data_IF_147461341309
#
_entry.id   IF_147461341309
#
_cell.length_a   1.000
_cell.length_b   1.000
_cell.length_c   1.000
_cell.angle_alpha   90.00
_cell.angle_beta   90.00
_cell.angle_gamma   90.00
#
_symmetry.space_group_name_H-M   'P 1'
#
loop_
_entity.id
_entity.type
_entity.pdbx_description
1 polymer ?
#
# COMPACT_ATOMS: atom_id res chain seq x y z
N UNK A 1 12.89 2.75 -38.44
CA UNK A 1 13.49 2.05 -38.02
C UNK A 1 14.19 2.33 -35.75
N UNK A 2 13.65 3.38 -36.00
CA UNK A 2 14.29 3.61 -34.62
C UNK A 2 13.83 3.23 -33.17
N UNK A 3 11.78 2.57 -33.46
CA UNK A 3 11.52 2.44 -32.36
C UNK A 3 11.66 0.68 -31.93
N UNK A 4 11.70 -0.12 -33.00
CA UNK A 4 12.31 -1.33 -32.67
C UNK A 4 13.29 -1.53 -31.61
N UNK A 5 14.49 -0.95 -32.06
CA UNK A 5 15.55 -1.05 -31.24
C UNK A 5 15.66 -0.20 -29.60
N UNK A 6 14.75 0.50 -29.31
CA UNK A 6 14.70 1.36 -27.96
C UNK A 6 13.85 0.08 -27.00
N UNK A 7 12.70 -0.21 -27.88
CA UNK A 7 12.28 -1.62 -27.33
C UNK A 7 12.92 -2.91 -26.56
N UNK A 8 14.05 -3.14 -27.52
CA UNK A 8 14.69 -4.36 -27.27
C UNK A 8 15.41 -4.29 -25.93
N UNK A 9 15.88 -2.59 -26.14
CA UNK A 9 16.59 -1.76 -24.70
C UNK A 9 16.21 -2.06 -23.65
N UNK A 10 15.06 -1.86 -23.67
CA UNK A 10 14.29 -1.69 -22.50
C UNK A 10 13.58 -3.01 -21.51
N UNK A 11 13.21 -4.09 -22.84
CA UNK A 11 13.41 -5.65 -22.51
C UNK A 11 14.24 -5.95 -21.83
N UNK A 12 15.31 -6.01 -22.26
CA UNK A 12 16.62 -6.64 -21.77
C UNK A 12 17.04 -5.63 -21.04
N UNK A 13 16.95 -4.25 -20.51
CA UNK A 13 17.29 -3.69 -19.72
C UNK A 13 16.65 -4.16 -18.02
N UNK A 14 15.43 -4.21 -18.20
CA UNK A 14 14.13 -4.69 -17.56
C UNK A 14 14.71 -6.00 -16.73
N UNK A 15 15.07 -7.27 -17.75
CA UNK A 15 15.27 -8.24 -17.48
C UNK A 15 16.68 -8.81 -17.32
N UNK A 16 17.60 -7.96 -17.08
CA UNK A 16 18.77 -8.13 -16.70
C UNK A 16 18.84 -7.45 -15.40
N UNK A 17 18.14 -6.39 -14.96
CA UNK A 17 17.99 -5.71 -13.80
C UNK A 17 16.67 -6.75 -12.49
N UNK A 18 16.09 -7.51 -13.30
CA UNK A 18 15.50 -8.47 -12.37
C UNK A 18 15.95 -9.56 -11.80
N UNK A 19 17.07 -10.00 -13.17
CA UNK A 19 18.18 -11.29 -12.91
C UNK A 19 18.98 -10.49 -12.31
N UNK A 20 19.61 -9.07 -12.09
CA UNK A 20 20.74 -8.88 -11.38
C UNK A 20 20.14 -8.70 -9.69
N UNK A 21 18.82 -8.14 -9.68
CA UNK A 21 18.16 -8.38 -8.08
C UNK A 21 17.98 -9.65 -7.90
N UNK A 22 17.49 -10.07 -8.72
CA UNK A 22 16.93 -11.74 -8.21
C UNK A 22 18.38 -12.13 -7.39
N UNK A 23 19.68 -12.39 -8.07
CA UNK A 23 20.48 -12.85 -7.88
C UNK A 23 20.96 -12.18 -6.55
N UNK A 24 20.91 -11.26 -6.10
CA UNK A 24 21.09 -10.56 -4.78
C UNK A 24 20.14 -11.07 -3.50
N UNK A 25 19.12 -11.40 -3.93
CA UNK A 25 18.11 -10.75 -2.56
C UNK A 25 17.20 -11.83 -2.58
N UNK A 26 17.45 -12.58 -3.81
CA UNK A 26 16.48 -14.20 -3.62
C UNK A 26 15.14 -13.97 -3.57
N UNK A 27 14.95 -12.59 -4.67
CA UNK A 27 13.34 -12.20 -4.69
C UNK A 27 11.98 -13.19 -5.16
N UNK A 28 12.93 -14.51 -5.91
CA UNK A 28 11.64 -15.83 -6.04
C UNK A 28 11.15 -16.37 -4.98
N UNK A 29 11.62 -16.01 -3.65
CA UNK A 29 10.84 -16.64 -2.66
C UNK A 29 10.15 -15.36 -2.04
N UNK A 30 9.49 -14.45 -2.45
CA UNK A 30 8.39 -13.50 -2.03
C UNK A 30 7.23 -14.04 -3.25
N UNK A 31 6.10 -14.23 -3.19
CA UNK A 31 5.11 -14.42 -3.57
C UNK A 31 4.51 -13.24 -4.43
N UNK A 32 4.91 -12.00 -4.24
CA UNK A 32 4.79 -10.89 -5.61
C UNK A 32 5.57 -11.15 -6.71
N UNK A 33 7.07 -11.04 -6.59
CA UNK A 33 8.13 -11.34 -7.35
C UNK A 33 7.72 -12.84 -7.94
N UNK A 34 7.84 -13.95 -7.50
CA UNK A 34 7.51 -15.19 -8.26
C UNK A 34 6.17 -15.06 -9.14
N UNK A 35 4.99 -14.22 -8.77
CA UNK A 35 4.04 -14.44 -9.59
C UNK A 35 3.84 -13.03 -10.80
N UNK A 36 4.54 -11.61 -10.38
CA UNK A 36 4.67 -10.74 -11.00
C UNK A 36 5.56 -11.02 -12.20
N UNK A 37 6.49 -11.17 -11.90
CA UNK A 37 7.76 -12.12 -13.25
C UNK A 37 7.23 -12.65 -14.65
N UNK A 38 6.52 -13.89 -13.85
CA UNK A 38 5.84 -14.79 -15.19
C UNK A 38 4.57 -13.94 -15.89
N UNK A 39 4.16 -13.20 -15.15
CA UNK A 39 2.49 -12.64 -15.66
C UNK A 39 3.11 -11.23 -16.66
N UNK A 40 4.54 -10.51 -16.28
CA UNK A 40 4.97 -10.02 -16.93
C UNK A 40 5.69 -10.22 -18.38
N UNK A 41 6.45 -11.26 -18.37
CA UNK A 41 6.49 -12.63 -19.23
C UNK A 41 5.28 -12.53 -20.43
N UNK A 42 4.40 -13.70 -19.69
CA UNK A 42 2.88 -13.69 -20.64
C UNK A 42 2.34 -12.20 -21.07
N UNK A 43 2.52 -11.38 -20.77
CA UNK A 43 1.77 -10.10 -21.17
C UNK A 43 2.70 -9.81 -22.31
N UNK A 44 4.12 -9.63 -22.30
CA UNK A 44 5.04 -9.21 -23.53
C UNK A 44 4.40 -9.96 -24.43
N UNK A 45 4.63 -11.56 -24.35
CA UNK A 45 3.91 -12.71 -25.13
C UNK A 45 2.71 -12.35 -25.80
N UNK A 46 2.23 -11.40 -25.65
CA UNK A 46 0.51 -11.30 -26.66
C UNK A 46 0.79 -9.95 -27.07
N UNK A 47 2.21 -9.23 -27.18
CA UNK A 47 2.13 -7.89 -28.07
C UNK A 47 2.65 -8.38 -29.45
N UNK A 48 1.94 -7.46 -30.11
CA UNK A 48 2.16 -8.05 -31.68
C UNK A 48 3.28 -7.48 -32.59
N UNK A 49 4.18 -6.71 -31.43
CA UNK A 49 5.20 -5.86 -32.76
C UNK A 49 6.35 -6.57 -32.25
N UNK A 50 6.73 -7.87 -31.53
CA UNK A 50 8.13 -8.87 -31.84
C UNK A 50 7.92 -9.71 -32.24
N UNK A 51 9.02 -10.38 -32.75
CA UNK A 51 9.27 -11.73 -33.50
C UNK A 51 8.27 -12.78 -32.98
N UNK A 52 8.01 -13.56 -33.70
CA UNK A 52 7.55 -14.58 -33.58
C UNK A 52 7.77 -15.58 -32.74
N UNK A 53 9.17 -15.97 -32.82
CA UNK A 53 9.83 -16.60 -31.90
C UNK A 53 10.40 -16.25 -30.87
N UNK A 54 10.36 -14.72 -30.12
CA UNK A 54 10.42 -14.07 -29.54
C UNK A 54 9.10 -14.12 -28.52
N UNK A 55 7.91 -14.23 -28.80
CA UNK A 55 6.89 -14.35 -28.54
C UNK A 55 6.28 -15.64 -27.94
N UNK A 56 6.66 -17.05 -28.73
CA UNK A 56 7.30 -17.92 -28.39
C UNK A 56 7.75 -18.43 -27.29
N UNK A 57 8.91 -18.26 -27.13
CA UNK A 57 10.02 -18.13 -26.51
C UNK A 57 9.56 -17.39 -25.13
N UNK A 58 9.04 -15.85 -24.77
CA UNK A 58 8.46 -15.34 -23.71
C UNK A 58 7.55 -16.15 -23.05
N UNK A 59 6.00 -16.79 -24.16
CA UNK A 59 5.32 -17.67 -23.44
C UNK A 59 5.53 -18.84 -22.80
N UNK A 60 6.51 -19.26 -23.60
CA UNK A 60 7.10 -20.87 -22.41
C UNK A 60 7.86 -20.20 -21.35
N UNK A 61 8.73 -19.12 -21.38
CA UNK A 61 9.24 -19.14 -20.07
C UNK A 61 8.58 -18.62 -18.83
N UNK A 62 7.24 -17.39 -18.88
CA UNK A 62 6.05 -17.31 -18.71
C UNK A 62 5.32 -18.05 -17.93
N UNK A 63 5.21 -19.33 -18.73
CA UNK A 63 4.56 -21.08 -18.21
C UNK A 63 5.44 -21.61 -17.38
N UNK A 64 6.92 -21.42 -17.52
CA UNK A 64 7.70 -22.32 -16.63
C UNK A 64 7.95 -21.51 -15.30
N UNK A 65 8.27 -19.85 -15.51
CA UNK A 65 8.05 -19.60 -14.18
C UNK A 65 6.95 -19.87 -13.33
N UNK A 66 5.80 -19.38 -14.06
CA UNK A 66 4.19 -19.81 -13.18
C UNK A 66 3.95 -20.95 -12.72
N UNK A 67 4.50 -22.19 -13.11
CA UNK A 67 4.65 -23.41 -12.46
C UNK A 67 4.87 -23.69 -11.47
N UNK A 68 6.33 -23.27 -11.39
CA UNK A 68 7.35 -22.99 -10.37
C UNK A 68 6.59 -22.19 -9.44
N UNK A 69 5.97 -20.90 -9.15
CA UNK A 69 5.34 -20.09 -8.47
C UNK A 69 4.30 -20.94 -7.92
N UNK A 70 3.49 -21.14 -8.53
CA UNK A 70 2.26 -21.98 -8.23
C UNK A 70 2.64 -23.46 -7.10
N UNK A 71 3.43 -23.44 -7.61
CA UNK A 71 4.38 -24.85 -7.11
C UNK A 71 4.83 -24.71 -5.42
N UNK A 72 5.55 -23.63 -5.64
CA UNK A 72 6.27 -23.25 -4.13
C UNK A 72 5.07 -22.38 -3.48
N UNK A 73 3.74 -21.62 -4.02
CA UNK A 73 3.04 -20.80 -3.39
C UNK A 73 1.91 -21.24 -3.28
N UNK A 74 1.31 -22.49 -3.02
CA UNK A 74 -0.27 -22.65 -3.66
C UNK A 74 -1.51 -22.35 -2.78
N UNK A 75 -1.35 -22.10 -1.85
CA UNK A 75 -2.20 -20.89 -1.33
C UNK A 75 -2.47 -19.35 -1.74
N UNK A 76 -2.00 -19.33 -3.10
CA UNK A 76 -2.18 -17.94 -4.01
C UNK A 76 -3.11 -18.18 -4.82
N UNK A 77 -3.85 -19.55 -5.24
CA UNK A 77 -4.65 -19.75 -6.16
C UNK A 77 -5.66 -19.30 -6.07
N UNK A 78 -6.45 -19.97 -4.89
CA UNK A 78 -7.96 -20.00 -4.81
C UNK A 78 -8.34 -18.37 -3.92
N UNK A 79 -7.26 -17.63 -3.00
CA UNK A 79 -7.71 -16.24 -2.71
C UNK A 79 -7.70 -15.45 -4.08
N UNK A 80 -6.78 -15.55 -5.36
CA UNK A 80 -6.72 -15.32 -6.39
C UNK A 80 -7.79 -14.88 -7.06
N UNK A 81 -8.33 -16.32 -7.31
CA UNK A 81 -9.70 -16.58 -8.01
C UNK A 81 -10.82 -15.72 -7.09
N UNK A 82 -11.20 -15.73 -6.12
CA UNK A 82 -11.65 -14.99 -5.17
C UNK A 82 -11.80 -13.70 -5.64
N UNK A 83 -10.56 -13.26 -5.58
CA UNK A 83 -10.31 -11.35 -5.28
C UNK A 83 -10.80 -11.29 -6.96
N UNK A 84 -10.56 -12.23 -8.56
CA UNK A 84 -11.37 -12.16 -9.40
C UNK A 84 -12.44 -12.58 -9.57
N UNK A 85 -13.23 -12.93 -8.52
CA UNK A 85 -14.62 -13.43 -8.46
C UNK A 85 -14.78 -14.28 -9.62
N UNK A 86 -13.61 -15.27 -9.76
CA UNK A 86 -13.74 -16.54 -10.95
C UNK A 86 -14.09 -17.69 -10.08
N UNK A 87 -15.21 -18.52 -10.45
CA UNK A 87 -15.04 -20.17 -9.96
C UNK A 87 -14.53 -20.62 -10.48
N UNK A 88 -13.20 -21.94 -9.27
CA UNK A 88 -12.36 -22.51 -9.68
C UNK A 88 -13.51 -23.81 -10.34
N UNK A 89 -12.36 -24.65 -10.76
CA UNK A 89 -12.71 -26.00 -11.27
C UNK A 89 -13.14 -26.83 -10.01
N UNK A 90 -14.36 -27.25 -9.55
CA UNK A 90 -14.55 -28.42 -8.74
C UNK A 90 -13.34 -29.24 -7.94
N UNK A 91 -12.85 -30.36 -9.46
CA UNK A 91 -11.22 -30.55 -9.12
C UNK A 91 -10.31 -30.02 -8.89
N UNK A 92 -10.01 -28.60 -9.10
CA UNK A 92 -8.67 -28.07 -8.76
C UNK A 92 -9.27 -27.44 -6.84
N UNK A 93 -10.45 -26.66 -6.66
CA UNK A 93 -11.03 -26.25 -5.00
C UNK A 93 -11.09 -27.40 -4.22
N UNK A 94 -11.33 -28.80 -4.46
CA UNK A 94 -11.01 -30.39 -3.94
C UNK A 94 -9.34 -31.19 -3.55
N UNK A 95 -8.71 -30.59 -4.88
CA UNK A 95 -7.66 -31.01 -4.36
C UNK A 95 -6.71 -30.71 -3.14
N UNK A 96 -6.10 -31.26 -2.78
CA UNK A 96 -4.80 -31.76 -1.44
C UNK A 96 -4.52 -30.60 -1.73
N UNK A 97 -3.94 -30.09 -2.99
CA UNK A 97 -2.40 -29.68 -3.22
C UNK A 97 -2.78 -27.70 -3.20
N UNK A 98 -4.38 -27.64 -4.12
CA UNK A 98 -4.27 -26.33 -4.02
C UNK A 98 -5.87 -26.15 -2.71
N UNK A 99 -6.30 -26.99 -3.03
CA UNK A 99 -8.07 -26.81 -1.81
C UNK A 99 -7.53 -25.97 -0.72
N UNK A 100 -8.56 -26.08 0.94
CA UNK A 100 -8.57 -25.76 1.65
C UNK A 100 -7.14 -25.92 2.88
N UNK A 101 -6.81 -27.33 2.26
CA UNK A 101 -5.71 -27.92 2.97
C UNK A 101 -4.63 -27.04 3.04
N UNK A 102 -4.10 -26.38 1.48
CA UNK A 102 -3.20 -25.86 1.05
C UNK A 102 -3.12 -24.44 1.76
N UNK A 103 -4.08 -23.99 2.01
CA UNK A 103 -4.33 -22.40 3.24
C UNK A 103 -4.18 -22.63 4.60
N UNK A 104 -4.42 -23.84 5.46
CA UNK A 104 -3.96 -23.94 6.25
C UNK A 104 -3.07 -24.20 6.23
N UNK A 105 -2.25 -25.12 6.17
CA UNK A 105 -1.14 -25.52 6.14
C UNK A 105 -0.07 -24.03 5.93
N UNK A 106 -0.17 -23.29 5.28
CA UNK A 106 0.32 -21.98 5.03
C UNK A 106 0.58 -21.12 6.16
N UNK A 107 2.09 -21.10 6.46
CA UNK A 107 2.89 -19.91 7.54
C UNK A 107 2.07 -18.75 7.67
N UNK A 108 1.43 -18.36 8.70
CA UNK A 108 1.13 -16.81 8.94
C UNK A 108 1.94 -16.00 8.51
N UNK A 109 3.06 -16.03 8.28
CA UNK A 109 4.21 -14.85 7.31
C UNK A 109 3.79 -14.80 5.78
N UNK A 110 3.70 -16.09 5.34
CA UNK A 110 3.04 -16.16 4.03
C UNK A 110 1.94 -15.95 3.42
N UNK A 111 1.08 -16.04 4.21
CA UNK A 111 -0.22 -15.34 3.94
C UNK A 111 -0.60 -13.82 4.19
N UNK A 112 0.33 -13.57 4.80
CA UNK A 112 0.17 -11.49 5.04
C UNK A 112 1.05 -11.44 3.38
N UNK A 113 1.73 -11.45 2.95
CA UNK A 113 2.44 -11.62 2.53
C UNK A 113 1.94 -11.83 0.83
N UNK A 114 1.56 -13.33 0.92
CA UNK A 114 -0.11 -13.30 -0.45
C UNK A 114 -1.11 -12.35 -0.17
N UNK A 115 -1.78 -12.01 0.97
CA UNK A 115 -2.70 -11.28 1.02
C UNK A 115 -2.36 -9.63 0.25
N UNK A 116 -0.98 -8.98 1.13
CA UNK A 116 -0.54 -8.10 0.53
C UNK A 116 -0.56 -7.93 -1.32
N UNK A 117 0.42 -8.58 -1.47
CA UNK A 117 0.13 -9.04 -2.82
C UNK A 117 -0.87 -9.03 -3.61
N UNK A 118 -2.07 -9.58 -3.96
CA UNK A 118 -3.34 -9.73 -4.36
C UNK A 118 -3.82 -8.89 -3.57
N UNK A 119 -3.99 -8.20 -3.07
CA UNK A 119 -5.07 -6.86 -2.29
C UNK A 119 -4.57 -5.44 -3.40
N UNK A 120 -3.11 -5.39 -4.14
CA UNK A 120 -2.74 -5.02 -4.66
C UNK A 120 -2.40 -4.81 -5.75
N UNK A 121 -2.43 -6.31 -6.21
CA UNK A 121 -2.22 -6.57 -7.70
C UNK A 121 -3.51 -7.39 -8.66
N UNK A 122 -4.38 -7.80 -7.98
CA UNK A 122 -5.27 -9.11 -8.37
C UNK A 122 -6.13 -8.85 -9.97
N UNK A 123 -6.47 -7.24 -9.93
CA UNK A 123 -6.67 -6.33 -10.91
C UNK A 123 -6.26 -7.10 -12.54
N UNK A 124 -4.69 -7.30 -12.35
CA UNK A 124 -3.87 -7.65 -13.60
C UNK A 124 -4.25 -9.22 -13.86
N UNK A 125 -4.70 -9.98 -13.41
CA UNK A 125 -5.13 -11.21 -13.39
C UNK A 125 -6.42 -11.43 -14.20
N UNK A 126 -7.62 -10.44 -14.25
CA UNK A 126 -8.82 -10.36 -14.15
C UNK A 126 -8.84 -10.75 -16.32
N UNK A 127 -8.00 -10.44 -16.66
CA UNK A 127 -8.19 -10.63 -18.13
C UNK A 127 -8.42 -11.84 -18.71
N UNK A 128 -9.18 -12.02 -19.47
CA UNK A 128 -9.78 -13.09 -19.92
C UNK A 128 -8.23 -14.35 -20.36
N UNK A 129 -7.39 -13.83 -21.07
CA UNK A 129 -6.24 -14.49 -21.92
C UNK A 129 -5.50 -15.16 -20.38
N UNK A 130 -5.07 -14.53 -19.72
CA UNK A 130 -4.52 -14.68 -18.71
C UNK A 130 -5.35 -15.56 -17.21
N UNK A 131 -6.51 -15.50 -17.58
CA UNK A 131 -7.13 -16.82 -16.62
C UNK A 131 -7.35 -18.19 -17.41
N UNK A 132 -7.17 -17.91 -19.27
CA UNK A 132 -6.61 -19.48 -19.58
C UNK A 132 -5.52 -19.61 -19.33
N UNK A 133 -4.77 -19.12 -19.51
CA UNK A 133 -3.18 -19.31 -19.76
C UNK A 133 -2.93 -19.52 -17.80
N UNK A 134 -3.56 -19.33 -16.92
CA UNK A 134 -3.29 -19.67 -15.49
C UNK A 134 -3.58 -21.14 -15.33
N UNK A 135 -4.96 -21.14 -15.70
CA UNK A 135 -6.16 -22.77 -15.59
C UNK A 135 -5.18 -23.40 -16.33
N UNK A 136 -4.48 -23.45 -17.62
CA UNK A 136 -3.44 -24.38 -18.37
C UNK A 136 -2.30 -24.78 -17.62
N UNK A 137 -1.46 -23.72 -16.88
CA UNK A 137 -1.02 -24.03 -15.59
C UNK A 137 -0.62 -24.50 -14.80
N UNK A 138 -2.18 -24.41 -14.40
CA UNK A 138 -2.78 -24.76 -13.01
C UNK A 138 -2.93 -27.02 -13.22
N UNK A 139 -3.57 -27.08 -14.30
CA UNK A 139 -3.67 -28.36 -14.87
C UNK A 139 -2.26 -29.08 -15.08
N UNK A 140 -1.29 -28.29 -15.32
CA UNK A 140 0.24 -29.17 -15.63
C UNK A 140 1.14 -29.15 -14.15
N UNK A 141 0.43 -28.18 -13.11
CA UNK A 141 1.16 -28.51 -11.87
C UNK A 141 0.83 -29.53 -10.98
N UNK A 142 -0.74 -29.55 -10.96
CA UNK A 142 -1.44 -30.58 -10.64
C UNK A 142 -1.29 -32.03 -11.21
N UNK A 143 -0.82 -32.30 -12.68
CA UNK A 143 -0.40 -33.77 -13.20
C UNK A 143 1.10 -33.80 -12.37
N UNK A 144 2.14 -33.01 -12.13
CA UNK A 144 3.31 -32.85 -11.38
C UNK A 144 3.06 -33.43 -10.05
N UNK A 145 2.48 -33.21 -9.63
CA UNK A 145 2.00 -32.95 -8.39
C UNK A 145 1.35 -34.39 -8.17
N UNK A 146 0.58 -34.99 -8.54
CA UNK A 146 0.02 -36.56 -8.76
C UNK A 146 1.07 -37.47 -9.27
N UNK A 147 1.54 -36.82 -9.71
CA UNK A 147 2.93 -38.18 -10.82
C UNK A 147 3.96 -38.11 -9.30
N UNK A 148 4.34 -36.98 -8.18
CA UNK A 148 4.82 -37.35 -7.05
C UNK A 148 6.27 -36.69 -7.41
N UNK A 149 6.03 -34.95 -8.25
CA UNK A 149 7.47 -34.43 -8.33
C UNK A 149 8.08 -34.39 -6.77
N UNK A 150 9.50 -34.84 -6.99
CA UNK A 150 10.13 -33.78 -5.31
C UNK A 150 10.38 -32.60 -5.28
N UNK A 151 10.17 -32.07 -5.96
CA UNK A 151 10.22 -30.32 -6.09
C UNK A 151 8.86 -29.96 -5.01
N UNK A 152 7.50 -30.46 -5.29
CA UNK A 152 7.25 -30.00 -4.46
C UNK A 152 7.13 -30.80 -2.68
N UNK A 153 8.07 -31.46 -2.26
CA UNK A 153 8.55 -31.64 -0.85
C UNK A 153 9.34 -30.50 -0.70
N UNK A 154 10.54 -30.50 -1.70
CA UNK A 154 11.39 -29.06 -1.46
C UNK A 154 10.57 -27.98 -1.36
N UNK A 155 9.62 -27.71 -2.30
CA UNK A 155 9.03 -26.21 -2.25
C UNK A 155 8.32 -25.95 -0.78
N UNK A 156 7.77 -26.70 -0.51
CA UNK A 156 6.68 -27.15 1.46
C UNK A 156 8.06 -27.16 2.21
N UNK A 157 9.12 -27.95 2.52
CA UNK A 157 9.95 -27.66 3.20
C UNK A 157 10.57 -26.54 3.32
N UNK A 158 10.93 -25.62 2.44
CA UNK A 158 11.58 -24.27 2.18
C UNK A 158 11.02 -23.29 2.40
N UNK A 159 9.21 -23.38 2.03
CA UNK A 159 8.13 -22.54 2.86
C UNK A 159 8.14 -22.56 4.34
N UNK A 160 8.33 -23.55 5.12
CA UNK A 160 8.21 -24.02 6.50
C UNK A 160 9.68 -22.81 7.17
N UNK A 161 10.72 -23.52 6.65
CA UNK A 161 11.94 -22.90 6.74
C UNK A 161 12.27 -21.45 7.16
N UNK A 162 11.51 -20.66 5.90
CA UNK A 162 11.70 -19.26 5.25
C UNK A 162 10.71 -18.44 5.94
N UNK A 163 9.13 -18.73 6.08
CA UNK A 163 8.20 -18.04 6.46
C UNK A 163 7.78 -18.25 8.00
N UNK A 164 8.47 -18.35 9.15
CA UNK A 164 8.41 -19.07 10.22
C UNK A 164 7.48 -17.78 10.49
N UNK A 165 8.20 -16.24 10.93
CA UNK A 165 7.65 -15.03 11.41
C UNK A 165 8.10 -13.82 10.51
N UNK A 166 7.35 -12.87 10.32
CA UNK A 166 7.26 -11.59 9.56
C UNK A 166 8.21 -10.82 10.60
N UNK A 167 9.33 -10.13 9.86
CA UNK A 167 10.07 -9.27 10.72
C UNK A 167 9.33 -8.03 10.84
N UNK A 168 9.42 -7.00 11.56
CA UNK A 168 8.69 -5.99 12.16
C UNK A 168 8.74 -4.85 11.07
N UNK A 169 9.44 -4.69 10.11
CA UNK A 169 9.41 -3.81 9.30
C UNK A 169 8.46 -4.17 8.16
N UNK A 170 7.95 -5.33 7.61
CA UNK A 170 7.14 -6.21 7.05
C UNK A 170 5.56 -5.24 7.59
N UNK A 171 5.60 -5.96 9.02
CA UNK A 171 4.74 -5.17 9.66
C UNK A 171 3.89 -4.09 9.61
N UNK A 172 4.69 -3.35 9.92
CA UNK A 172 4.69 -2.15 9.94
C UNK A 172 4.11 -1.34 8.17
N UNK A 173 5.00 -2.48 7.10
CA UNK A 173 4.23 -2.06 5.61
C UNK A 173 3.27 -2.29 5.88
N UNK A 174 2.30 -3.84 6.29
CA UNK A 174 0.85 -4.27 5.92
C UNK A 174 0.18 -3.01 6.81
N UNK A 175 0.33 -2.24 7.44
CA UNK A 175 -0.88 -1.66 8.34
C UNK A 175 -0.63 -0.01 7.71
N UNK A 176 0.45 0.32 6.87
CA UNK A 176 0.75 1.33 6.32
C UNK A 176 -0.27 1.36 4.92
N UNK A 177 0.15 -0.45 4.56
CA UNK A 177 -0.55 -0.47 3.01
C UNK A 177 -2.06 -0.43 2.82
N UNK A 178 -2.47 -0.04 4.36
CA UNK A 178 -4.69 -0.27 4.45
C UNK A 178 -5.34 -1.19 3.61
N UNK A 179 -4.26 -2.38 3.08
CA UNK A 179 -4.81 -3.48 2.35
C UNK A 179 -5.64 -4.42 3.95
N UNK A 180 -6.93 -4.48 4.00
CA UNK A 180 -8.17 -4.61 4.64
C UNK A 180 -7.52 -6.14 4.93
N UNK A 181 -7.39 -7.24 4.16
CA UNK A 181 -7.25 -8.83 4.72
C UNK A 181 -5.99 -8.96 4.89
N UNK A 182 -4.45 -7.92 4.35
CA UNK A 182 -3.63 -7.99 5.03
C UNK A 182 -3.37 -7.81 6.67
N UNK A 183 -4.02 -6.31 7.11
CA UNK A 183 -4.58 -5.98 8.46
C UNK A 183 -4.61 -6.83 9.18
N UNK A 184 -6.11 -7.69 8.26
CA UNK A 184 -6.80 -8.37 9.57
C UNK A 184 -5.49 -10.04 9.70
N UNK A 185 -4.37 -9.78 8.85
CA UNK A 185 -3.75 -11.45 8.90
C UNK A 185 -2.70 -11.01 9.69
N UNK A 186 -2.80 -9.36 10.31
CA UNK A 186 -1.72 -9.42 11.28
C UNK A 186 -1.50 -10.63 12.79
N UNK A 187 -0.34 -10.31 13.41
CA UNK A 187 -0.56 -11.17 14.70
C UNK A 187 -1.33 -10.43 15.86
N UNK A 188 -1.83 -11.19 16.49
CA UNK A 188 -2.56 -10.02 17.93
C UNK A 188 -1.35 -9.31 18.83
N UNK A 189 0.12 -10.13 18.98
CA UNK A 189 0.76 -8.91 19.35
C UNK A 189 1.12 -7.34 18.76
N UNK A 190 1.10 -7.05 17.61
CA UNK A 190 1.63 -6.20 16.76
C UNK A 190 -0.32 -5.73 16.95
N UNK A 191 -1.23 -5.91 16.53
CA UNK A 191 -2.46 -5.40 16.79
C UNK A 191 -3.35 -5.13 18.10
N UNK A 192 -2.29 -5.73 19.48
CA UNK A 192 -2.92 -5.09 20.32
C UNK A 192 -2.00 -3.68 20.70
N UNK A 193 -0.78 -3.97 20.33
CA UNK A 193 -0.19 -2.63 20.42
C UNK A 193 -0.87 -1.34 19.68
N UNK A 194 -0.89 0.07 20.94
CA UNK A 194 -1.60 1.33 20.37
C UNK A 194 -0.67 1.85 19.12
N UNK A 195 -1.32 1.79 17.85
CA UNK A 195 -0.07 2.10 16.65
C UNK A 195 -0.53 3.70 16.66
N UNK A 196 0.66 4.31 16.50
CA UNK A 196 0.64 6.04 16.07
C UNK A 196 0.31 6.02 14.45
N UNK A 197 -0.97 6.56 13.98
CA UNK A 197 -1.26 6.53 12.28
C UNK A 197 -0.23 7.12 11.92
N UNK A 198 0.60 8.13 12.57
CA UNK A 198 1.97 8.39 11.93
C UNK A 198 3.15 7.62 12.13
N UNK A 199 3.43 7.07 12.60
CA UNK A 199 4.49 5.68 13.17
C UNK A 199 4.20 4.48 13.57
N UNK A 200 3.79 3.90 12.61
CA UNK A 200 3.39 2.28 12.79
C UNK A 200 4.28 1.55 13.19
N UNK A 201 4.40 1.23 14.45
CA UNK A 201 5.41 0.25 14.74
C UNK A 201 6.77 0.40 14.84
N UNK A 202 7.43 1.53 15.64
CA UNK A 202 8.25 2.06 15.81
C UNK A 202 9.66 0.91 15.78
N UNK A 203 10.70 1.18 15.66
CA UNK A 203 12.24 0.48 15.49
C UNK A 203 12.09 0.25 17.36
N UNK A 204 12.88 -0.78 17.93
CA UNK A 204 12.70 -1.07 18.98
C UNK A 204 14.16 -0.09 19.90
N UNK A 205 14.89 -0.29 18.93
CA UNK A 205 16.52 0.43 19.31
C UNK A 205 16.24 2.09 18.85
N UNK A 206 15.29 2.86 19.17
CA UNK A 206 15.52 4.33 18.76
C UNK A 206 16.83 4.79 18.85
N UNK A 207 17.83 4.71 17.67
CA UNK A 207 18.97 5.57 17.69
C UNK A 207 18.35 7.46 17.05
N UNK A 208 18.23 8.00 18.10
CA UNK A 208 17.68 9.54 18.12
C UNK A 208 18.53 10.16 17.45
N UNK A 209 19.24 10.29 16.26
CA UNK A 209 19.88 11.21 15.85
C UNK A 209 19.98 12.77 15.78
N UNK A 210 18.84 12.94 16.21
CA UNK A 210 18.49 14.60 17.02
C UNK A 210 17.42 14.43 18.22
N UNK A 211 18.34 15.26 19.41
CA UNK A 211 16.96 15.39 20.48
C UNK A 211 16.62 16.58 20.26
N UNK A 212 15.28 16.34 19.83
CA UNK A 212 14.00 17.33 19.91
C UNK A 212 14.48 18.86 20.95
N UNK A 213 14.31 19.52 20.40
CA UNK A 213 14.55 20.58 22.02
C UNK A 213 13.56 20.63 22.77
N UNK A 214 13.16 20.64 23.77
CA UNK A 214 12.19 20.65 25.10
C UNK A 214 11.16 21.75 24.51
N UNK A 215 9.87 21.27 24.19
CA UNK A 215 9.44 22.58 23.94
C UNK A 215 9.02 22.89 24.85
N UNK A 216 8.78 24.47 25.26
CA UNK A 216 8.76 25.04 26.11
C UNK A 216 6.76 24.57 26.26
N UNK A 217 6.27 23.83 26.46
CA UNK A 217 4.82 24.11 25.99
C UNK A 217 4.30 24.76 27.47
N UNK A 218 3.70 26.48 26.82
CA UNK A 218 3.17 27.36 27.84
C UNK A 218 1.87 26.54 27.78
N UNK A 219 1.27 25.50 28.29
CA UNK A 219 0.03 25.28 28.70
C UNK A 219 -0.23 25.64 30.22
N UNK A 220 0.61 27.19 30.40
CA UNK A 220 0.00 27.61 31.37
C UNK A 220 -1.47 28.01 31.26
N UNK A 221 -2.63 27.80 32.23
CA UNK A 221 -4.03 27.63 32.10
C UNK A 221 -4.58 29.27 31.77
N UNK A 222 -4.17 29.16 30.25
CA UNK A 222 -5.07 30.48 29.18
C UNK A 222 -6.53 30.61 28.95
N UNK A 223 -6.91 31.72 29.09
CA UNK A 223 -8.52 31.91 29.05
C UNK A 223 -8.52 31.29 27.72
N UNK A 224 -9.45 30.33 27.32
CA UNK A 224 -9.89 29.82 25.57
C UNK A 224 -10.23 30.42 24.56
N UNK A 225 -10.09 31.72 24.98
CA UNK A 225 -10.43 32.68 23.65
C UNK A 225 -8.93 32.91 23.61
N UNK A 226 -7.45 32.66 24.04
CA UNK A 226 -6.16 32.71 23.43
C UNK A 226 -5.88 31.62 23.23
N UNK A 227 -6.47 30.38 23.42
CA UNK A 227 -6.22 29.00 22.58
C UNK A 227 -6.77 29.29 20.73
N UNK A 228 -7.68 29.90 20.89
CA UNK A 228 -8.71 29.91 19.35
C UNK A 228 -7.60 31.14 18.83
N UNK A 229 -7.08 31.87 19.41
CA UNK A 229 -6.20 32.41 18.39
C UNK A 229 -4.77 32.01 18.43
N UNK A 230 -4.24 31.35 19.07
CA UNK A 230 -2.91 30.39 19.24
C UNK A 230 -3.50 29.59 17.81
N UNK A 231 -4.53 28.90 17.82
CA UNK A 231 -4.67 27.90 16.38
C UNK A 231 -4.73 28.39 14.96
N UNK A 232 -5.09 29.31 14.88
CA UNK A 232 -5.17 30.38 13.79
C UNK A 232 -4.05 31.24 14.00
N UNK A 233 -2.87 31.45 14.69
CA UNK A 233 -1.69 32.35 14.85
C UNK A 233 -0.52 31.65 15.41
N UNK A 234 -0.19 30.66 14.90
CA UNK A 234 1.16 30.05 15.13
C UNK A 234 1.54 30.87 16.36
N UNK A 235 2.58 32.09 15.60
CA UNK A 235 2.97 32.96 16.32
C UNK A 235 2.65 34.16 17.63
N UNK A 236 1.10 33.71 17.71
CA UNK A 236 0.66 34.37 18.72
C UNK A 236 1.21 33.65 20.31
N UNK A 237 2.10 34.63 21.10
CA UNK A 237 1.99 34.28 22.13
C UNK A 237 2.07 35.40 23.46
N UNK A 238 0.93 35.43 23.94
CA UNK A 238 0.34 36.49 25.56
C UNK A 238 2.17 36.18 26.36
N UNK A 239 2.96 37.18 26.28
CA UNK A 239 3.94 37.32 27.02
C UNK A 239 3.40 37.87 27.85
N UNK A 240 3.02 37.03 29.28
CA UNK A 240 3.12 37.67 30.75
C UNK A 240 3.33 36.93 31.04
N UNK A 241 4.02 35.49 31.21
CA UNK A 241 4.96 34.49 31.84
C UNK A 241 5.91 34.25 32.04
N UNK A 242 7.30 35.50 31.76
CA UNK A 242 7.99 35.07 32.16
C UNK A 242 8.06 35.08 33.38
N UNK A 243 8.72 33.94 34.28
CA UNK A 243 8.36 33.65 35.91
C UNK A 243 10.17 34.24 35.47
N UNK A 244 10.55 35.71 35.74
CA UNK A 244 11.45 36.09 35.95
C UNK A 244 11.63 36.54 37.78
N UNK A 245 12.17 36.05 38.65
CA UNK A 245 12.26 35.79 39.97
C UNK A 245 12.26 37.51 40.60
N UNK A 246 11.30 37.65 41.95
CA UNK A 246 11.55 38.83 42.30
C UNK A 246 10.96 40.13 41.47
N UNK A 247 9.69 40.68 41.82
CA UNK A 247 9.45 41.98 41.69
C UNK A 247 7.97 42.19 42.14
N UNK A 248 7.20 43.01 43.12
CA UNK A 248 6.04 43.32 43.27
C UNK A 248 5.53 44.38 42.52
N UNK A 249 4.70 44.15 41.18
CA UNK A 249 4.79 45.11 40.19
C UNK A 249 3.12 44.57 39.81
N UNK A 250 2.08 45.09 39.73
CA UNK A 250 0.88 44.75 39.16
C UNK A 250 1.16 44.30 37.63
N UNK A 251 0.55 43.16 37.27
CA UNK A 251 0.07 42.25 36.15
C UNK A 251 -0.46 43.32 35.27
N UNK A 252 0.02 43.53 34.16
CA UNK A 252 -0.26 44.86 33.25
C UNK A 252 -1.23 43.82 32.31
N UNK A 253 -2.27 43.84 32.92
CA UNK A 253 -3.74 42.94 32.20
C UNK A 253 -4.18 43.45 30.97
N UNK A 254 -3.82 44.99 30.83
CA UNK A 254 -4.35 45.74 30.01
C UNK A 254 -3.32 45.67 28.83
N UNK A 255 -2.07 45.26 28.82
CA UNK A 255 -1.04 44.74 27.54
C UNK A 255 -1.67 43.47 27.05
N UNK A 256 -2.21 42.82 27.58
CA UNK A 256 -2.64 41.18 27.22
C UNK A 256 -3.37 41.73 26.10
N UNK A 257 -4.94 43.18 26.38
CA UNK A 257 -6.09 42.66 26.68
C UNK A 257 -5.59 43.17 24.69
N UNK A 258 -4.78 44.26 25.16
CA UNK A 258 -4.29 45.17 23.50
C UNK A 258 -3.78 44.57 22.73
N UNK A 259 -3.00 43.18 22.86
CA UNK A 259 -2.57 42.43 21.85
C UNK A 259 -3.48 41.61 21.18
N UNK A 260 -4.43 40.99 21.79
CA UNK A 260 -6.01 40.28 21.69
C UNK A 260 -6.34 41.09 20.72
N UNK A 261 -6.59 42.43 21.37
CA UNK A 261 -7.44 42.88 20.26
C UNK A 261 -7.05 43.96 18.85
N UNK A 262 -5.76 43.86 18.84
CA UNK A 262 -4.52 44.03 17.85
C UNK A 262 -5.13 42.55 16.86
N UNK A 263 -4.83 41.33 17.49
CA UNK A 263 -5.24 40.00 16.98
C UNK A 263 -6.37 40.00 16.05
N UNK A 264 -7.56 40.53 17.27
CA UNK A 264 -8.76 40.62 16.43
C UNK A 264 -9.29 41.73 15.16
N UNK A 265 -8.69 42.57 15.81
CA UNK A 265 -8.60 43.66 13.92
C UNK A 265 -8.11 43.24 13.01
N UNK A 266 -6.57 42.62 13.22
CA UNK A 266 -5.89 41.85 12.14
C UNK A 266 -6.71 41.16 11.46
N UNK A 267 -7.27 39.98 12.51
CA UNK A 267 -8.18 39.14 11.76
C UNK A 267 -9.66 39.31 10.89
N UNK A 268 -10.28 40.41 11.27
CA UNK A 268 -11.90 41.58 10.90
C UNK A 268 -11.14 41.76 9.81
N UNK A 269 -9.93 42.15 9.56
CA UNK A 269 -9.48 43.14 8.44
C UNK A 269 -9.17 42.16 7.40
N UNK A 270 -8.69 40.92 7.51
CA UNK A 270 -8.77 40.16 6.30
C UNK A 270 -10.04 39.59 6.04
N UNK A 271 -10.77 39.07 6.82
CA UNK A 271 -12.14 38.40 6.26
C UNK A 271 -12.88 39.67 5.84
N UNK A 272 -13.22 39.14 4.78
CA UNK A 272 -14.30 39.32 3.26
C UNK A 272 -15.17 38.47 3.90
N UNK A 273 -16.62 39.35 3.91
CA UNK A 273 -17.77 38.49 3.69
C UNK A 273 -18.26 38.37 2.23
N UNK A 274 -18.22 37.30 1.62
CA UNK A 274 -18.90 37.19 0.50
C UNK A 274 -20.23 36.87 0.82
N UNK A 275 -20.51 37.99 0.37
CA UNK A 275 -22.46 37.99 0.59
C UNK A 275 -22.87 37.43 -0.47
N UNK A 276 -23.48 35.89 -0.35
CA UNK A 276 -24.32 35.67 -0.94
C UNK A 276 -25.80 35.79 -1.24
N UNK A 277 -25.96 36.83 -1.25
CA UNK A 277 -27.64 37.04 -1.00
C UNK A 277 -28.55 37.55 -2.61
N UNK A 278 -29.62 36.95 -2.62
CA UNK A 278 -30.34 37.03 -4.26
C UNK A 278 -31.24 37.79 -4.73
N UNK A 279 -30.46 37.98 -6.06
CA UNK A 279 -32.55 38.33 -6.34
C UNK A 279 -32.56 40.33 -6.08
N UNK A 280 -33.19 41.10 -7.14
CA UNK A 280 -33.94 41.61 -7.20
C UNK A 280 -34.09 41.84 -8.78
N UNK A 281 -35.21 41.26 -9.03
CA UNK A 281 -36.22 41.57 -10.58
C UNK A 281 -36.73 43.02 -10.74
N UNK A 282 -36.78 43.44 -11.89
CA UNK A 282 -37.28 44.68 -12.51
C UNK A 282 -36.72 44.44 -13.88
N UNK A 283 -36.65 44.22 -14.85
CA UNK A 283 -38.81 44.59 -16.05
C UNK A 283 -38.24 44.40 -17.43
N UNK A 284 -38.92 44.58 -18.17
CA UNK A 284 -40.23 43.33 -18.66
C UNK A 284 -40.46 42.83 -19.77
N UNK A 285 -41.32 42.33 -20.37
CA UNK A 285 -41.46 41.01 -21.50
C UNK A 285 -41.31 41.61 -22.87
N UNK A 286 -40.99 40.34 -23.76
CA UNK A 286 -40.56 40.73 -25.45
C UNK A 286 -41.00 39.52 -25.61
N UNK A 287 -41.75 38.73 -26.12
CA UNK A 287 -41.99 37.76 -27.63
C UNK A 287 -40.79 37.19 -27.74
N UNK A 288 -41.16 35.62 -28.58
CA UNK A 288 -40.12 35.01 -29.02
C UNK A 288 -40.30 33.88 -29.46
N UNK A 289 -41.52 32.98 -29.54
CA UNK A 289 -41.47 32.21 -30.41
C UNK A 289 -40.31 31.42 -31.35
N UNK A 290 -39.65 30.02 -30.62
CA UNK A 290 -38.95 29.31 -31.98
C UNK A 290 -39.75 28.08 -31.51
N UNK A 291 -39.92 27.10 -32.39
CA UNK A 291 -40.24 25.63 -32.59
C UNK A 291 -39.06 24.54 -32.11
#
# INVERSE_FOLDING_TARGET
MNCASSVFAVSNFQTLFLWLLQAHRNLSQLPNFAFSVPLAYFLLSQQADLPEQELSSAREQASILIRQALTMFPGVLLPLLEYCSMRPDPAVATHRFFGPDAEISQPPALSQLVSLYLGRSHFLWKEPATMSWLEENVREVLQAVDSGDPAVEACESRRKLLYQRAPRNIHRHVVLSEVKEAVAALPPDVTTQSVMGFDPLPPLDTIYSYVRPERLSPVSHGNTIALFFRSLLPNYTMEGERMEDGGAGGLNRNQGLNRLMLAVRDMMANFHFHDVEAAREDNPEGDGEWD
#
